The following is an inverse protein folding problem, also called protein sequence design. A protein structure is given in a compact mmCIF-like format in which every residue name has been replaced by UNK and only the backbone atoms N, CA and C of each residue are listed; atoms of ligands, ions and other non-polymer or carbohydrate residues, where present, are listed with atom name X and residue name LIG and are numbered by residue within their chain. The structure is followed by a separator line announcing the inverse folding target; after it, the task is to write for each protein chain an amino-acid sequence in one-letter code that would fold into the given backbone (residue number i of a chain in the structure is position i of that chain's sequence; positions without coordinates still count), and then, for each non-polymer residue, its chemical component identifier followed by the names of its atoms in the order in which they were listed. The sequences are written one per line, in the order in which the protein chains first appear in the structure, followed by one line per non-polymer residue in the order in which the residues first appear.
data_IF_312324147124
#
_entry.id   IF_312324147124
#
_cell.length_a   1.000
_cell.length_b   1.000
_cell.length_c   1.000
_cell.angle_alpha   90.00
_cell.angle_beta   90.00
_cell.angle_gamma   90.00
#
_symmetry.space_group_name_H-M   'P 1'
#
loop_
_entity.id
_entity.type
_entity.pdbx_description
1 polymer ?
#
# COMPACT_ATOMS: atom_id res chain seq x y z
N UNK A 1 57.59 -46.98 4.93
CA UNK A 1 56.23 -46.15 6.15
C UNK A 1 55.73 -45.48 5.65
N UNK A 2 54.55 -45.01 4.83
CA UNK A 2 53.79 -44.00 4.59
C UNK A 2 52.36 -43.86 5.37
N UNK A 3 52.44 -42.73 5.77
CA UNK A 3 51.18 -42.43 6.68
C UNK A 3 50.27 -41.83 5.61
N UNK A 4 49.01 -42.40 5.51
CA UNK A 4 47.90 -41.84 4.92
C UNK A 4 47.48 -40.30 5.76
N UNK A 5 46.90 -38.99 5.35
CA UNK A 5 46.68 -38.23 6.26
C UNK A 5 44.99 -38.12 5.55
N UNK A 6 44.09 -38.18 6.46
CA UNK A 6 42.50 -39.02 6.69
C UNK A 6 42.51 -37.22 6.28
N UNK A 7 41.27 -37.02 5.23
CA UNK A 7 40.86 -35.70 4.86
C UNK A 7 39.24 -35.60 5.98
N UNK A 8 38.77 -34.91 6.51
CA UNK A 8 37.64 -34.68 7.19
C UNK A 8 37.26 -34.09 6.37
N UNK A 9 36.05 -34.67 5.93
CA UNK A 9 34.77 -34.11 4.91
C UNK A 9 34.19 -32.81 5.56
N UNK A 10 34.05 -31.79 4.86
CA UNK A 10 33.22 -30.67 5.93
C UNK A 10 31.54 -30.99 6.17
N UNK A 11 31.27 -30.74 6.98
CA UNK A 11 29.59 -30.97 7.10
C UNK A 11 29.02 -30.03 6.77
N UNK A 12 27.69 -30.91 5.58
CA UNK A 12 26.76 -30.33 5.29
C UNK A 12 25.99 -29.20 5.21
N UNK A 13 25.65 -28.41 5.99
CA UNK A 13 25.15 -27.03 6.60
C UNK A 13 23.45 -27.57 5.48
N UNK A 14 22.49 -28.40 6.10
CA UNK A 14 21.99 -28.55 5.43
C UNK A 14 20.64 -27.30 5.68
N UNK A 15 20.75 -26.48 4.18
CA UNK A 15 19.54 -25.29 4.06
C UNK A 15 18.79 -25.49 4.52
N UNK A 16 17.94 -24.83 5.24
CA UNK A 16 15.99 -25.13 5.39
C UNK A 16 15.74 -24.48 4.15
N UNK A 17 14.63 -25.39 3.51
CA UNK A 17 13.99 -24.98 2.09
C UNK A 17 13.60 -23.61 2.21
N UNK A 18 14.39 -22.89 1.26
CA UNK A 18 13.63 -21.36 0.97
C UNK A 18 12.28 -21.58 0.69
N UNK A 19 11.33 -20.56 1.60
CA UNK A 19 9.92 -20.63 0.76
C UNK A 19 9.98 -19.97 -0.23
N UNK A 20 9.60 -20.35 -1.63
CA UNK A 20 10.07 -19.82 -2.38
C UNK A 20 8.85 -18.85 -3.22
N UNK A 21 7.77 -18.54 -2.36
CA UNK A 21 6.54 -18.16 -2.49
C UNK A 21 6.10 -16.87 -1.55
N UNK A 22 5.82 -15.52 -2.20
CA UNK A 22 5.34 -14.92 -0.97
C UNK A 22 3.93 -14.06 -1.37
N UNK A 23 3.10 -13.84 -0.37
CA UNK A 23 1.59 -13.37 -0.97
C UNK A 23 1.63 -11.93 -0.12
N UNK A 24 1.41 -10.86 -0.98
CA UNK A 24 0.69 -9.80 -0.66
C UNK A 24 -0.61 -9.79 -0.41
N UNK A 25 -0.97 -9.35 0.60
CA UNK A 25 -2.41 -9.38 0.75
C UNK A 25 -2.86 -7.95 0.68
N UNK A 26 -4.09 -8.24 0.07
CA UNK A 26 -5.42 -6.83 -0.21
C UNK A 26 -5.39 -5.75 0.77
N UNK A 27 -5.74 -4.87 0.19
CA UNK A 27 -5.22 -3.42 1.26
C UNK A 27 -6.79 -3.66 2.20
N UNK A 28 -7.83 -4.55 1.65
CA UNK A 28 -8.94 -4.69 2.64
C UNK A 28 -8.64 -5.63 3.83
N UNK A 29 -7.55 -6.48 3.68
CA UNK A 29 -7.63 -7.02 4.45
C UNK A 29 -6.76 -6.51 5.78
N UNK A 30 -7.33 -7.21 7.17
CA UNK A 30 -6.98 -6.89 8.35
C UNK A 30 -5.89 -5.88 8.50
N UNK A 31 -5.65 -4.73 9.06
CA UNK A 31 -4.03 -4.16 9.37
C UNK A 31 -3.93 -4.21 10.95
N UNK A 32 -2.90 -4.61 11.18
CA UNK A 32 -2.45 -4.45 12.36
C UNK A 32 -1.75 -2.88 12.48
N UNK A 33 -1.43 -2.30 12.00
CA UNK A 33 -1.08 -0.59 11.75
C UNK A 33 -1.31 0.13 10.27
N UNK A 34 -1.24 1.47 10.42
CA UNK A 34 -1.08 2.39 9.08
C UNK A 34 -0.14 3.23 9.30
N UNK A 35 0.92 3.34 8.34
CA UNK A 35 2.48 4.39 8.51
C UNK A 35 2.01 5.58 7.66
N UNK A 36 2.49 6.07 8.35
CA UNK A 36 2.53 7.66 7.82
C UNK A 36 3.72 8.80 8.03
N UNK A 37 3.79 9.82 7.44
CA UNK A 37 4.75 10.64 7.70
C UNK A 37 4.71 12.17 8.12
N UNK A 38 4.95 12.60 9.14
CA UNK A 38 4.12 13.70 9.83
C UNK A 38 4.38 14.79 8.21
N UNK A 39 3.77 15.82 8.18
CA UNK A 39 4.50 16.70 7.56
C UNK A 39 5.42 17.61 7.78
N UNK A 40 6.26 18.26 7.00
CA UNK A 40 7.96 19.31 7.71
C UNK A 40 8.28 19.46 6.26
N UNK A 41 8.45 19.46 4.53
CA UNK A 41 8.57 19.65 3.87
C UNK A 41 7.64 20.77 3.35
N UNK A 42 7.96 22.15 3.33
CA UNK A 42 6.85 23.16 3.23
C UNK A 42 6.93 23.61 1.82
N UNK A 43 8.31 23.16 0.61
CA UNK A 43 8.43 22.64 -0.83
C UNK A 43 7.27 22.23 -1.61
N UNK A 44 6.47 21.16 -0.49
CA UNK A 44 5.58 20.23 -1.62
C UNK A 44 4.57 21.34 -1.26
N UNK A 45 4.00 22.11 -0.53
CA UNK A 45 2.88 23.21 -0.40
C UNK A 45 3.58 24.20 -0.32
N UNK A 46 3.49 25.10 -1.52
CA UNK A 46 4.27 26.54 -1.71
C UNK A 46 3.22 27.50 -1.32
N UNK A 47 3.33 28.54 0.16
CA UNK A 47 2.00 28.93 0.52
C UNK A 47 0.79 28.56 1.16
N UNK A 48 0.50 27.17 1.21
CA UNK A 48 -0.45 26.26 1.82
C UNK A 48 -0.07 25.04 2.83
N UNK A 49 1.07 25.46 3.53
CA UNK A 49 1.45 24.17 4.23
C UNK A 49 0.92 24.50 5.53
N UNK A 50 0.38 25.89 6.32
CA UNK A 50 -0.15 25.92 7.14
C UNK A 50 -1.64 24.79 7.66
N UNK A 51 -2.40 24.61 6.60
CA UNK A 51 -3.92 23.74 6.93
C UNK A 51 -3.31 22.15 6.77
N UNK A 52 -1.79 21.93 6.23
CA UNK A 52 -1.28 19.76 6.22
C UNK A 52 -1.71 19.59 7.66
N UNK A 53 -0.83 20.16 8.53
CA UNK A 53 -1.04 19.06 9.50
C UNK A 53 -2.27 18.95 10.29
N UNK A 54 -2.95 19.67 9.55
CA UNK A 54 -4.73 19.53 10.34
C UNK A 54 -5.81 18.35 9.37
N UNK A 55 -5.22 18.20 8.26
CA UNK A 55 -5.68 16.95 7.47
C UNK A 55 -5.02 15.83 8.20
N UNK A 56 -3.53 15.78 8.08
CA UNK A 56 -3.02 14.59 8.88
C UNK A 56 -3.29 14.26 10.28
N UNK A 57 -4.42 14.86 11.06
CA UNK A 57 -4.79 15.26 11.99
C UNK A 57 -6.18 14.54 12.01
N UNK A 58 -6.91 15.08 11.03
CA UNK A 58 -8.03 14.35 10.34
C UNK A 58 -7.98 12.86 10.13
N UNK A 59 -7.00 12.34 9.29
CA UNK A 59 -6.70 11.28 8.55
C UNK A 59 -6.41 10.31 9.78
N UNK A 60 -5.52 10.75 10.97
CA UNK A 60 -4.96 10.32 12.27
C UNK A 60 -6.20 9.70 13.02
N UNK A 61 -7.37 11.06 12.86
CA UNK A 61 -8.19 10.37 13.88
C UNK A 61 -9.50 9.15 14.08
N UNK A 62 -9.12 9.28 12.60
CA UNK A 62 -10.15 7.89 12.27
C UNK A 62 -9.69 6.55 11.66
N UNK A 63 -8.17 6.85 11.36
CA UNK A 63 -6.85 5.54 11.53
C UNK A 63 -7.26 5.28 13.40
N UNK A 64 -6.59 5.96 14.00
CA UNK A 64 -6.14 5.32 15.46
C UNK A 64 -7.59 4.93 16.78
N UNK A 65 -8.68 4.87 15.69
CA UNK A 65 -9.76 4.59 16.35
C UNK A 65 -10.00 3.07 16.18
N UNK A 66 -9.55 2.63 15.51
CA UNK A 66 -9.62 1.24 14.98
C UNK A 66 -8.40 0.23 14.27
N UNK A 67 -7.06 0.98 14.92
CA UNK A 67 -6.14 0.25 14.41
C UNK A 67 -4.48 1.08 14.28
N UNK A 68 -3.56 0.50 14.85
CA UNK A 68 -2.19 1.47 15.53
C UNK A 68 -1.67 2.41 14.28
N UNK A 69 -1.46 3.85 14.50
CA UNK A 69 -0.91 4.65 13.57
C UNK A 69 0.58 4.78 13.87
N UNK A 70 1.24 4.37 12.82
CA UNK A 70 2.93 4.34 12.99
C UNK A 70 3.36 5.87 12.67
N UNK A 71 3.44 6.39 13.48
CA UNK A 71 3.54 8.08 13.28
C UNK A 71 5.45 8.15 12.84
N UNK A 72 5.84 8.77 11.49
CA UNK A 72 7.10 9.05 11.62
C UNK A 72 7.27 10.47 11.44
N UNK A 73 7.90 10.96 12.40
CA UNK A 73 8.57 12.31 12.89
C UNK A 73 10.05 12.71 12.51
N UNK A 74 10.55 13.79 12.35
CA UNK A 74 12.02 14.00 11.55
C UNK A 74 13.15 14.10 13.18
N UNK A 75 12.34 14.43 14.25
CA UNK A 75 12.82 14.92 15.29
C UNK A 75 11.83 15.01 16.28
N UNK A 76 12.61 15.32 17.60
CA UNK A 76 11.70 16.04 18.91
C UNK A 76 11.29 17.03 19.14
N UNK A 77 11.30 17.97 18.13
CA UNK A 77 10.25 19.31 17.56
C UNK A 77 9.57 18.95 16.93
N UNK A 78 9.87 18.17 16.01
CA UNK A 78 8.51 17.67 14.60
C UNK A 78 7.37 16.82 15.85
N UNK A 79 8.02 15.92 16.55
CA UNK A 79 7.22 15.32 17.94
C UNK A 79 6.09 16.42 18.24
N UNK A 80 6.51 17.20 19.29
CA UNK A 80 6.05 17.86 19.86
C UNK A 80 5.03 18.72 19.16
N UNK A 81 5.50 19.32 17.55
CA UNK A 81 4.51 19.72 17.30
C UNK A 81 3.39 18.96 16.62
N UNK A 82 3.58 17.61 16.26
CA UNK A 82 2.67 16.99 15.90
C UNK A 82 1.61 16.18 17.00
N UNK A 83 2.42 15.60 18.34
CA UNK A 83 1.63 15.99 19.48
C UNK A 83 0.14 17.12 19.56
N UNK A 84 0.76 18.36 19.84
CA UNK A 84 0.51 19.12 19.86
C UNK A 84 -0.80 19.38 18.94
N UNK A 85 -0.53 19.36 18.10
CA UNK A 85 -1.78 19.45 16.68
C UNK A 85 -2.61 18.46 16.96
N UNK A 86 -2.17 17.19 17.12
CA UNK A 86 -3.32 15.80 17.56
C UNK A 86 -3.85 16.05 18.46
N UNK A 87 -3.28 16.92 19.48
CA UNK A 87 -4.11 16.96 20.84
C UNK A 87 -5.41 18.06 20.70
N UNK A 88 -5.09 19.10 19.89
CA UNK A 88 -6.10 19.80 19.77
C UNK A 88 -6.93 19.12 18.84
N UNK A 89 -6.73 18.39 17.88
CA UNK A 89 -7.85 17.65 16.89
C UNK A 89 -8.27 16.60 17.71
N UNK A 90 -8.10 16.01 18.69
CA UNK A 90 -8.47 15.03 19.53
C UNK A 90 -8.02 14.14 18.75
N UNK A 91 -6.78 13.51 18.44
CA UNK A 91 -6.71 13.20 17.45
C UNK A 91 -5.52 12.07 18.10
N UNK A 92 -4.85 12.31 18.98
CA UNK A 92 -4.38 11.95 20.06
C UNK A 92 -4.67 10.82 20.65
N UNK A 93 -4.52 9.69 21.22
CA UNK A 93 -4.46 8.34 21.90
C UNK A 93 -3.45 7.19 21.73
N UNK A 94 -4.05 6.59 22.68
CA UNK A 94 -2.92 5.13 22.93
C UNK A 94 -2.43 4.28 21.86
N UNK A 95 -3.35 4.50 20.32
CA UNK A 95 -2.96 4.13 19.51
C UNK A 95 -1.72 4.97 18.25
N UNK A 96 -1.34 6.01 18.54
CA UNK A 96 -0.78 7.00 17.90
C UNK A 96 0.89 6.58 18.64
N UNK A 97 1.69 6.11 17.98
CA UNK A 97 2.81 5.43 18.11
C UNK A 97 4.22 6.11 17.29
N UNK A 98 4.90 6.95 17.97
CA UNK A 98 5.85 7.93 17.09
C UNK A 98 7.36 7.19 17.16
N UNK A 99 7.63 7.32 15.90
CA UNK A 99 9.35 7.13 15.27
C UNK A 99 10.24 8.68 15.07
N UNK A 100 11.42 9.07 15.49
CA UNK A 100 11.89 9.64 15.34
C UNK A 100 12.95 8.96 14.10
N UNK A 101 12.61 9.46 12.95
CA UNK A 101 13.27 9.16 11.40
C UNK A 101 13.23 10.63 10.65
N UNK A 102 14.33 10.93 10.21
CA UNK A 102 13.98 11.83 9.27
C UNK A 102 13.88 11.16 8.07
N UNK A 103 13.17 12.02 7.13
CA UNK A 103 12.40 11.92 5.95
C UNK A 103 13.02 13.04 5.19
N UNK A 104 12.67 13.06 4.15
CA UNK A 104 13.09 14.44 2.59
C UNK A 104 11.87 14.95 2.58
N UNK A 105 10.75 13.75 2.62
CA UNK A 105 9.48 14.35 1.71
C UNK A 105 8.35 12.88 2.66
N UNK A 106 7.02 13.18 2.78
CA UNK A 106 5.80 12.08 3.42
C UNK A 106 5.65 11.22 3.00
N UNK A 107 5.34 10.81 1.85
CA UNK A 107 5.20 10.21 1.04
C UNK A 107 5.64 8.57 1.33
N UNK A 108 4.97 8.15 2.26
CA UNK A 108 5.30 6.43 3.32
C UNK A 108 4.23 5.12 2.30
N UNK A 109 3.68 5.70 1.48
CA UNK A 109 3.29 4.52 0.49
C UNK A 109 4.46 4.16 -0.70
N UNK A 110 4.69 5.60 -1.35
CA UNK A 110 6.17 5.24 -2.03
C UNK A 110 8.18 4.44 -1.47
N UNK A 111 7.95 5.34 -0.67
CA UNK A 111 9.13 5.39 0.39
C UNK A 111 9.28 4.17 1.53
N UNK A 112 8.21 3.48 1.94
CA UNK A 112 8.07 2.67 2.62
C UNK A 112 8.19 0.88 1.72
N UNK A 113 7.80 -0.29 2.76
CA UNK A 113 8.00 -1.81 2.16
C UNK A 113 6.12 -2.33 2.11
N UNK A 114 6.38 -2.73 1.31
CA UNK A 114 5.84 -3.69 1.41
C UNK A 114 5.39 -5.29 2.07
N UNK A 115 4.64 -5.23 2.85
CA UNK A 115 4.49 -6.55 3.96
C UNK A 115 3.56 -7.38 2.92
N UNK A 116 4.60 -8.51 3.33
CA UNK A 116 4.02 -9.84 2.25
C UNK A 116 3.73 -11.18 3.82
N UNK A 117 3.14 -12.18 3.21
CA UNK A 117 3.25 -13.52 4.23
C UNK A 117 3.88 -14.37 3.46
N UNK A 118 4.86 -15.36 4.02
CA UNK A 118 5.70 -15.98 3.49
C UNK A 118 4.55 -17.29 3.74
N UNK A 119 4.82 -17.91 2.04
CA UNK A 119 3.92 -19.56 1.71
C UNK A 119 2.51 -19.32 0.79
N UNK A 120 2.53 -20.82 -0.08
CA UNK A 120 1.90 -20.83 -1.02
C UNK A 120 0.48 -20.51 -0.91
N UNK A 121 -0.12 -20.52 -2.08
CA UNK A 121 -2.02 -20.43 -2.19
C UNK A 121 -2.73 -20.71 -0.99
N UNK A 122 -2.09 -21.36 0.21
CA UNK A 122 -3.63 -21.96 1.30
C UNK A 122 -3.50 -20.79 2.26
N UNK A 123 -2.90 -20.09 2.19
CA UNK A 123 -3.96 -18.80 2.92
C UNK A 123 -5.21 -18.23 3.01
N UNK A 124 -6.15 -18.58 3.85
CA UNK A 124 -7.15 -18.22 3.59
C UNK A 124 -7.64 -16.83 3.02
N UNK A 125 -8.14 -16.46 2.03
CA UNK A 125 -8.44 -15.02 1.42
C UNK A 125 -10.10 -14.47 2.82
N UNK A 126 -9.84 -14.17 3.13
CA UNK A 126 -11.22 -13.64 4.87
C UNK A 126 -12.07 -12.35 3.35
N UNK A 127 -12.91 -13.27 2.66
CA UNK A 127 -14.06 -11.72 2.10
C UNK A 127 -14.60 -11.53 2.94
N UNK A 128 -14.79 -9.62 2.43
CA UNK A 128 -15.48 -8.62 3.29
C UNK A 128 -16.97 -9.06 3.79
N UNK A 129 -17.27 -9.35 4.65
CA UNK A 129 -18.99 -9.36 4.75
C UNK A 129 -19.80 -11.08 5.57
N UNK A 130 -18.33 -11.70 5.61
CA UNK A 130 -19.01 -12.96 6.05
C UNK A 130 -19.06 -13.35 7.57
N UNK A 131 -19.75 -12.47 8.35
CA UNK A 131 -19.93 -12.84 9.71
C UNK A 131 -21.45 -13.70 9.96
N UNK A 132 -20.42 -15.34 10.05
CA UNK A 132 -21.44 -16.47 10.24
C UNK A 132 -21.99 -16.29 11.59
N UNK A 133 -23.05 -15.89 11.93
CA UNK A 133 -23.55 -15.99 13.03
C UNK A 133 -23.30 -17.67 13.63
N UNK A 134 -22.72 -18.38 14.31
CA UNK A 134 -22.49 -19.42 15.48
C UNK A 134 -23.75 -19.54 15.69
N UNK A 135 -24.44 -20.17 15.62
CA UNK A 135 -25.70 -20.90 16.49
C UNK A 135 -25.23 -21.82 17.25
N UNK A 136 -25.43 -21.62 18.69
CA UNK A 136 -24.89 -22.43 19.34
C UNK A 136 -25.05 -23.70 19.87
N UNK A 137 -24.06 -24.47 20.29
CA UNK A 137 -24.28 -25.89 20.67
C UNK A 137 -23.10 -26.03 21.66
N UNK A 138 -23.48 -26.35 22.82
CA UNK A 138 -23.17 -26.21 24.15
C UNK A 138 -22.17 -27.75 23.75
N UNK A 139 -21.32 -27.94 24.11
CA UNK A 139 -21.03 -29.40 24.34
C UNK A 139 -19.87 -29.38 25.84
N UNK A 140 -19.65 -30.51 26.45
CA UNK A 140 -19.46 -30.32 28.20
C UNK A 140 -17.68 -30.53 27.73
N UNK A 141 -17.46 -30.18 28.65
CA UNK A 141 -15.50 -29.80 29.01
C UNK A 141 -15.58 -31.30 29.97
N UNK A 142 -14.48 -32.25 29.13
CA UNK A 142 -13.66 -32.71 30.23
C UNK A 142 -12.22 -32.21 30.10
N UNK A 143 -11.60 -32.43 31.00
CA UNK A 143 -10.08 -31.79 31.64
C UNK A 143 -9.11 -32.81 30.83
N UNK A 144 -8.20 -32.08 29.93
CA UNK A 144 -7.15 -32.59 29.54
C UNK A 144 -5.98 -32.60 30.38
N UNK A 145 -5.11 -33.01 30.21
CA UNK A 145 -3.69 -33.38 31.04
C UNK A 145 -2.91 -32.55 30.00
N UNK A 146 -2.01 -31.76 30.85
CA UNK A 146 -1.14 -30.77 30.46
C UNK A 146 0.16 -31.25 30.13
N UNK A 147 0.22 -31.38 28.27
CA UNK A 147 1.79 -31.90 28.28
C UNK A 147 2.89 -30.80 28.15
N UNK A 148 3.96 -31.55 29.53
CA UNK A 148 5.50 -30.22 29.23
C UNK A 148 5.76 -29.69 28.01
N UNK A 149 6.14 -28.47 28.31
CA UNK A 149 6.25 -27.64 26.86
C UNK A 149 7.93 -27.50 26.87
N UNK A 150 8.25 -28.48 25.55
CA UNK A 150 9.30 -28.07 25.22
C UNK A 150 10.20 -26.95 24.22
N UNK A 151 11.37 -26.36 24.77
CA UNK A 151 11.62 -25.02 24.52
C UNK A 151 11.93 -24.90 23.09
N UNK A 152 11.42 -25.64 22.19
CA UNK A 152 12.07 -25.36 20.68
C UNK A 152 10.56 -25.48 19.80
N UNK A 153 9.77 -24.99 20.14
CA UNK A 153 8.31 -24.91 19.55
C UNK A 153 8.08 -23.19 19.99
N UNK A 154 8.69 -22.03 20.21
CA UNK A 154 8.58 -21.02 19.73
C UNK A 154 8.81 -20.83 18.93
N UNK A 155 8.96 -21.21 17.10
CA UNK A 155 9.81 -20.16 16.35
C UNK A 155 8.48 -20.41 15.18
N UNK A 156 7.24 -20.79 15.35
CA UNK A 156 6.46 -20.69 13.89
C UNK A 156 4.84 -19.99 14.55
N UNK A 157 5.17 -18.89 14.81
CA UNK A 157 4.68 -17.26 14.78
C UNK A 157 4.64 -17.38 12.81
N UNK A 158 3.44 -17.15 12.67
CA UNK A 158 3.68 -16.75 11.16
C UNK A 158 3.92 -15.31 11.08
N UNK A 159 5.05 -15.11 11.03
CA UNK A 159 5.83 -13.87 10.71
C UNK A 159 5.82 -12.92 9.42
N UNK A 160 5.42 -12.00 8.92
CA UNK A 160 4.86 -11.31 7.59
C UNK A 160 6.84 -10.87 6.92
N UNK A 161 6.76 -10.81 5.70
CA UNK A 161 8.48 -10.36 5.53
C UNK A 161 7.87 -8.82 4.64
N UNK A 162 8.83 -8.24 4.80
CA UNK A 162 8.97 -6.71 4.56
C UNK A 162 9.70 -6.65 2.61
N UNK A 163 9.15 -6.67 1.64
CA UNK A 163 10.00 -6.21 0.05
C UNK A 163 10.28 -4.91 0.09
N UNK A 164 11.72 -4.52 0.24
CA UNK A 164 11.99 -3.14 0.46
C UNK A 164 12.56 -3.34 -1.05
N UNK A 165 11.53 -2.01 -1.83
CA UNK A 165 12.13 -1.71 -3.24
C UNK A 165 12.95 -0.84 -2.94
N UNK A 166 13.83 -0.09 -3.82
CA UNK A 166 14.88 0.57 -3.56
C UNK A 166 13.59 2.29 -4.01
N UNK A 167 13.90 3.32 -3.53
CA UNK A 167 12.93 4.57 -3.40
C UNK A 167 14.42 5.27 -4.67
N UNK A 168 13.65 6.31 -5.24
CA UNK A 168 14.51 7.16 -5.89
C UNK A 168 14.19 8.40 -6.28
N UNK A 169 12.81 8.96 -5.33
CA UNK A 169 11.88 9.97 -5.62
C UNK A 169 11.49 10.06 -7.20
N UNK A 170 10.93 8.74 -7.28
CA UNK A 170 9.95 8.67 -8.89
C UNK A 170 11.24 8.85 -10.01
N UNK A 171 12.08 8.80 -9.86
CA UNK A 171 13.46 9.00 -10.90
C UNK A 171 13.50 10.49 -11.21
N UNK A 172 12.80 11.81 -10.51
CA UNK A 172 12.46 12.87 -10.94
C UNK A 172 13.47 13.91 -9.90
N UNK A 173 12.95 13.79 -8.35
CA UNK A 173 13.78 14.42 -7.82
C UNK A 173 15.03 14.19 -7.01
N UNK A 174 16.20 15.10 -5.90
CA UNK A 174 17.45 14.91 -6.00
C UNK A 174 17.68 14.31 -4.43
N UNK A 175 16.34 14.64 -3.97
CA UNK A 175 16.05 14.67 -2.02
C UNK A 175 15.55 13.44 -2.22
N UNK A 176 16.43 11.97 -1.47
CA UNK A 176 15.70 11.05 -1.51
C UNK A 176 16.22 10.04 -0.60
N UNK A 177 17.37 10.18 -0.31
CA UNK A 177 18.44 9.64 0.57
C UNK A 177 18.05 8.97 1.56
N UNK A 178 16.91 10.02 2.56
CA UNK A 178 16.43 9.88 4.18
C UNK A 178 15.69 8.76 3.65
N UNK A 179 14.60 9.21 2.62
CA UNK A 179 13.41 8.27 2.49
C UNK A 179 13.63 6.59 2.00
N UNK A 180 14.53 6.91 1.30
CA UNK A 180 15.08 5.64 0.83
C UNK A 180 14.90 4.61 2.15
N UNK A 181 15.55 4.99 2.80
CA UNK A 181 15.85 4.27 4.74
C UNK A 181 14.54 3.85 5.15
N UNK A 182 13.16 4.42 4.80
CA UNK A 182 12.10 4.54 6.05
C UNK A 182 11.69 2.89 5.83
N UNK A 183 11.80 2.13 3.90
CA UNK A 183 11.48 0.73 4.10
C UNK A 183 11.93 -0.20 5.01
N UNK A 184 13.40 -0.10 5.26
CA UNK A 184 14.11 -0.87 6.21
C UNK A 184 13.57 -0.39 7.67
N UNK A 185 13.44 0.77 7.87
CA UNK A 185 12.97 0.88 9.67
C UNK A 185 11.68 0.62 9.57
N UNK A 186 10.93 0.34 8.66
CA UNK A 186 9.41 0.19 9.05
C UNK A 186 9.71 -1.74 8.95
N UNK A 187 10.40 -1.86 8.42
CA UNK A 187 10.92 -3.57 8.55
C UNK A 187 11.13 -3.96 9.96
N UNK A 188 12.21 -2.87 10.15
CA UNK A 188 13.25 -3.17 11.47
C UNK A 188 11.88 -3.00 12.92
N UNK A 189 11.36 -1.87 12.63
CA UNK A 189 10.35 -1.45 13.48
C UNK A 189 9.09 -2.56 13.93
N UNK A 190 8.42 -3.11 12.49
CA UNK A 190 7.67 -4.44 12.74
C UNK A 190 8.18 -5.68 12.92
N UNK A 191 9.29 -6.08 13.12
CA UNK A 191 10.57 -7.20 13.50
C UNK A 191 9.89 -8.04 12.23
N UNK A 192 9.87 -7.35 10.98
CA UNK A 192 9.65 -8.00 9.70
C UNK A 192 11.30 -8.17 8.95
N UNK A 193 11.29 -9.96 8.30
CA UNK A 193 12.14 -10.36 7.49
C UNK A 193 12.60 -9.57 6.07
N UNK A 194 13.63 -8.20 6.13
CA UNK A 194 13.98 -7.64 5.07
C UNK A 194 14.38 -8.11 3.55
N UNK A 195 13.85 -7.82 2.85
CA UNK A 195 14.30 -8.60 1.35
C UNK A 195 14.16 -7.28 0.40
N UNK A 196 14.97 -7.33 -0.24
CA UNK A 196 15.34 -6.78 -1.20
C UNK A 196 15.41 -6.86 -2.67
N UNK A 197 14.84 -6.99 -3.61
CA UNK A 197 14.46 -7.57 -5.16
C UNK A 197 15.59 -6.78 -5.57
N UNK A 198 16.21 -7.64 -6.39
CA UNK A 198 17.29 -7.28 -7.68
C UNK A 198 17.09 -7.94 -8.77
N UNK A 199 17.26 -7.29 -9.96
CA UNK A 199 17.38 -7.54 -11.09
C UNK A 199 19.03 -7.09 -12.16
N UNK A 200 19.33 -8.01 -12.71
CA UNK A 200 20.74 -7.91 -13.26
C UNK A 200 21.61 -6.97 -12.52
N UNK A 201 21.94 -7.48 -10.84
CA UNK A 201 22.17 -7.43 -9.73
C UNK A 201 22.33 -5.92 -9.63
N UNK A 202 21.26 -5.14 -9.90
CA UNK A 202 20.86 -4.25 -9.57
C UNK A 202 19.44 -4.14 -8.48
N UNK A 203 19.24 -3.10 -7.43
CA UNK A 203 17.66 -2.99 -6.35
C UNK A 203 16.59 -2.57 -7.33
N UNK A 204 15.73 -3.34 -7.76
CA UNK A 204 14.66 -2.16 -8.35
C UNK A 204 13.91 -1.70 -7.84
N UNK A 205 13.98 -0.29 -8.45
CA UNK A 205 13.04 0.39 -8.16
C UNK A 205 11.35 0.07 -8.32
N UNK A 206 10.97 0.48 -7.49
CA UNK A 206 9.41 0.60 -7.86
C UNK A 206 8.80 0.85 -6.22
N UNK A 207 7.65 1.93 -6.34
CA UNK A 207 6.65 2.61 -5.48
C UNK A 207 5.10 1.65 -5.17
N UNK A 208 5.19 1.60 -3.66
CA UNK A 208 3.71 1.24 -3.86
C UNK A 208 2.17 1.81 -4.36
N UNK A 209 2.55 3.04 -5.06
CA UNK A 209 1.44 4.08 -6.06
C UNK A 209 1.21 3.22 -7.07
N UNK A 210 2.47 2.73 -7.30
CA UNK A 210 2.51 2.10 -9.14
C UNK A 210 1.62 0.77 -9.29
N UNK A 211 1.00 -0.10 -8.15
CA UNK A 211 0.85 -1.18 -8.60
C UNK A 211 -0.60 -1.09 -7.12
N UNK A 212 -1.63 -1.92 -7.84
CA UNK A 212 -2.28 -2.55 -6.46
C UNK A 212 -2.66 -4.12 -7.02
N UNK A 213 -3.28 -4.76 -5.74
CA UNK A 213 -3.35 -6.72 -5.61
C UNK A 213 -4.98 -6.77 -4.70
N UNK A 214 -5.37 -7.84 -5.46
CA UNK A 214 -6.42 -8.62 -5.05
C UNK A 214 -6.02 -9.21 -3.75
N UNK A 215 -5.23 -9.15 -3.25
CA UNK A 215 -4.58 -10.28 -2.35
C UNK A 215 -4.41 -11.75 -2.74
N UNK A 216 -5.20 -12.47 -3.89
CA UNK A 216 -5.07 -13.83 -4.49
C UNK A 216 -4.49 -13.97 -5.41
N UNK A 217 -3.80 -13.14 -5.92
CA UNK A 217 -2.98 -13.27 -7.26
C UNK A 217 -2.87 -12.51 -8.40
N UNK A 218 -3.60 -11.38 -8.28
CA UNK A 218 -3.76 -10.35 -9.62
C UNK A 218 -3.37 -9.37 -8.95
N UNK A 219 -2.42 -8.73 -9.55
CA UNK A 219 -2.04 -7.26 -9.78
C UNK A 219 -2.36 -6.00 -11.18
N UNK A 220 -2.64 -4.47 -10.78
CA UNK A 220 -2.85 -3.79 -11.80
C UNK A 220 -1.76 -2.86 -11.24
N UNK A 221 -1.02 -2.77 -12.58
CA UNK A 221 -0.57 -1.56 -13.17
C UNK A 221 -0.31 -0.65 -14.04
N UNK A 222 0.84 -0.05 -14.53
CA UNK A 222 0.52 0.74 -15.72
C UNK A 222 1.80 0.85 -16.81
N UNK A 223 1.35 0.84 -18.33
CA UNK A 223 2.87 0.80 -18.83
C UNK A 223 3.55 2.26 -19.06
N UNK A 224 2.35 3.53 -18.50
CA UNK A 224 3.27 4.86 -18.53
C UNK A 224 4.47 4.81 -16.98
N UNK A 225 4.02 4.26 -16.26
CA UNK A 225 5.04 4.07 -14.92
C UNK A 225 6.12 3.29 -15.08
N UNK A 226 5.96 1.99 -15.09
CA UNK A 226 6.96 0.71 -15.39
C UNK A 226 7.94 0.95 -17.11
N UNK A 227 7.25 1.41 -17.89
CA UNK A 227 7.75 1.31 -19.34
C UNK A 227 8.48 2.16 -20.09
N UNK A 228 7.99 3.57 -19.36
CA UNK A 228 8.45 4.55 -20.21
C UNK A 228 9.72 4.91 -20.36
N UNK A 229 10.37 5.54 -20.93
CA UNK A 229 11.55 5.95 -21.18
C UNK A 229 11.34 7.44 -20.15
N UNK A 230 9.99 8.36 -19.68
CA UNK A 230 10.32 9.48 -18.97
C UNK A 230 10.15 8.76 -17.41
N UNK A 231 10.66 9.19 -17.09
CA UNK A 231 10.84 9.25 -15.20
C UNK A 231 11.51 7.77 -15.20
N UNK A 232 11.98 7.41 -15.88
CA UNK A 232 12.42 5.40 -15.97
C UNK A 232 12.98 5.44 -14.57
N UNK A 233 12.43 4.12 -13.94
CA UNK A 233 12.82 3.69 -12.52
C UNK A 233 13.98 2.30 -13.07
N UNK A 234 13.50 1.67 -14.14
CA UNK A 234 14.45 0.43 -14.05
C UNK A 234 14.96 0.30 -15.62
N UNK A 235 16.00 1.46 -15.96
CA UNK A 235 16.70 0.99 -17.52
C UNK A 235 16.79 -0.71 -17.84
N UNK A 236 16.37 -0.74 -18.86
CA UNK A 236 16.60 -2.55 -19.70
C UNK A 236 15.23 -3.12 -19.26
N UNK A 237 14.67 -3.07 -17.72
CA UNK A 237 13.54 -3.71 -17.62
C UNK A 237 12.75 -4.02 -18.51
N UNK A 238 12.12 -4.90 -18.96
CA UNK A 238 10.52 -5.31 -19.82
C UNK A 238 9.52 -5.56 -19.16
N UNK A 239 8.47 -5.38 -19.53
CA UNK A 239 7.08 -5.85 -19.22
C UNK A 239 7.47 -7.39 -18.28
N UNK A 240 7.47 -8.91 -19.43
CA UNK A 240 7.98 -9.81 -18.10
C UNK A 240 8.95 -10.15 -17.35
N UNK A 241 9.40 -8.89 -17.10
CA UNK A 241 11.13 -8.54 -16.06
C UNK A 241 10.25 -8.25 -15.30
N UNK A 242 9.19 -7.24 -15.17
CA UNK A 242 8.15 -6.96 -13.72
C UNK A 242 7.63 -8.04 -13.62
N UNK A 243 6.45 -8.99 -14.27
CA UNK A 243 5.53 -9.45 -13.99
C UNK A 243 6.59 -10.62 -13.11
N UNK A 244 7.74 -11.31 -13.60
CA UNK A 244 8.56 -12.26 -12.80
C UNK A 244 9.11 -12.18 -11.75
N UNK A 245 9.21 -10.99 -11.43
CA UNK A 245 9.42 -10.02 -10.25
C UNK A 245 7.90 -9.72 -9.26
N UNK A 246 6.95 -9.96 -10.08
CA UNK A 246 5.57 -9.59 -9.02
C UNK A 246 5.47 -11.07 -8.46
N UNK A 247 5.41 -12.41 -9.37
CA UNK A 247 5.21 -13.55 -9.17
C UNK A 247 5.98 -13.79 -7.68
N UNK A 248 7.61 -13.67 -7.98
CA UNK A 248 8.54 -14.36 -6.94
C UNK A 248 8.85 -13.28 -5.80
N UNK A 249 7.84 -12.21 -5.11
CA UNK A 249 7.84 -11.25 -4.52
C UNK A 249 6.67 -10.79 -3.50
N UNK A 250 5.67 -10.62 -4.62
CA UNK A 250 4.17 -10.62 -4.20
C UNK A 250 2.97 -11.62 -4.17
N UNK A 251 4.09 -12.97 -5.08
CA UNK A 251 2.63 -14.00 -5.35
C UNK A 251 2.15 -13.76 -6.47
N UNK A 252 1.99 -13.00 -7.48
CA UNK A 252 1.20 -12.12 -8.15
C UNK A 252 1.25 -13.21 -9.61
N UNK A 253 0.38 -14.25 -9.81
CA UNK A 253 0.17 -15.04 -10.65
C UNK A 253 -0.37 -14.45 -12.26
N UNK A 254 -1.30 -12.90 -12.36
CA UNK A 254 -1.65 -12.47 -13.39
C UNK A 254 -1.03 -11.21 -13.48
N UNK A 255 -1.09 -10.16 -14.30
CA UNK A 255 -0.47 -8.56 -14.21
C UNK A 255 -1.96 -7.99 -15.34
N UNK A 256 -2.70 -6.82 -14.64
CA UNK A 256 -3.41 -6.45 -15.69
C UNK A 256 -2.49 -4.90 -15.80
N UNK A 257 -2.09 -4.48 -17.10
CA UNK A 257 -1.28 -3.28 -17.75
C UNK A 257 -2.35 -2.28 -17.86
N UNK A 258 -2.85 -1.31 -17.49
CA UNK A 258 -3.24 -0.10 -17.60
C UNK A 258 -2.05 0.57 -18.92
N UNK A 259 -2.97 1.51 -19.68
CA UNK A 259 -2.01 2.63 -20.29
C UNK A 259 -1.53 3.81 -19.48
N UNK A 260 -2.02 5.01 -19.75
CA UNK A 260 -1.52 6.01 -19.20
C UNK A 260 -2.02 6.60 -17.97
N UNK A 261 -1.58 7.23 -16.97
CA UNK A 261 -2.16 7.98 -15.73
C UNK A 261 -3.48 8.80 -16.19
N UNK A 262 -3.33 10.02 -14.88
CA UNK A 262 -4.15 10.86 -15.00
C UNK A 262 -2.97 12.31 -15.38
N UNK A 263 -3.49 13.13 -16.08
CA UNK A 263 -2.48 14.50 -16.27
C UNK A 263 -2.60 15.19 -14.51
N UNK A 264 -1.11 15.59 -14.95
CA UNK A 264 -0.94 16.13 -13.61
C UNK A 264 0.18 15.50 -12.19
N UNK A 265 -0.23 14.22 -12.83
CA UNK A 265 0.25 13.01 -12.09
C UNK A 265 1.90 13.39 -12.06
N UNK A 266 2.66 13.65 -10.88
CA UNK A 266 4.11 14.09 -10.66
C UNK A 266 4.78 12.58 -10.92
N UNK A 267 4.20 11.43 -10.53
CA UNK A 267 4.53 10.25 -10.53
C UNK A 267 5.09 9.24 -11.55
N UNK A 268 4.09 10.08 -12.86
CA UNK A 268 4.42 9.70 -14.25
C UNK A 268 3.23 8.13 -14.08
N UNK A 269 2.37 7.87 -13.99
CA UNK A 269 1.12 7.14 -14.32
C UNK A 269 1.34 5.91 -13.07
N UNK A 270 0.88 6.42 -11.89
CA UNK A 270 0.67 5.40 -10.80
C UNK A 270 -1.31 5.22 -10.66
N UNK A 271 -0.86 3.88 -10.77
CA UNK A 271 -2.09 3.19 -10.49
C UNK A 271 -3.12 4.09 -9.70
N UNK A 272 -3.01 3.84 -8.56
CA UNK A 272 -3.51 4.18 -7.41
C UNK A 272 -4.27 5.78 -7.50
N UNK A 273 -3.73 6.12 -8.12
CA UNK A 273 -4.96 7.73 -9.20
C UNK A 273 -6.17 7.36 -10.22
N UNK A 274 -6.07 5.67 -10.34
CA UNK A 274 -6.33 5.56 -11.75
C UNK A 274 -7.60 4.75 -11.32
N UNK A 275 -7.16 3.70 -10.84
CA UNK A 275 -8.12 2.17 -10.21
C UNK A 275 -7.61 1.29 -9.41
N UNK A 276 -8.76 1.42 -8.21
CA UNK A 276 -8.31 0.34 -7.75
C UNK A 276 -9.22 -1.05 -7.08
N UNK A 277 -8.60 -1.88 -6.76
CA UNK A 277 -9.41 -3.44 -6.43
C UNK A 277 -9.88 -2.68 -5.09
N UNK A 278 -11.38 -3.38 -4.88
CA UNK A 278 -12.56 -3.39 -3.82
C UNK A 278 -12.94 -4.65 -2.91
N UNK A 279 -12.43 -5.38 -4.24
CA UNK A 279 -12.84 -6.72 -3.70
C UNK A 279 -11.98 -7.43 -4.63
N UNK A 280 -11.83 -8.90 -4.47
CA UNK A 280 -10.91 -9.78 -5.10
C UNK A 280 -11.21 -9.62 -6.99
N UNK A 281 -12.88 -9.94 -7.20
CA UNK A 281 -12.44 -10.02 -8.53
C UNK A 281 -13.39 -8.70 -9.14
N UNK A 282 -13.49 -7.32 -8.43
CA UNK A 282 -13.81 -6.17 -8.49
C UNK A 282 -13.46 -4.98 -8.16
N UNK A 283 -13.16 -4.17 -9.33
CA UNK A 283 -12.10 -2.49 -9.19
C UNK A 283 -13.04 -1.60 -9.14
N UNK A 284 -13.02 -0.32 -8.39
CA UNK A 284 -13.44 1.22 -9.16
C UNK A 284 -11.76 1.92 -9.97
N UNK A 285 -12.77 2.54 -10.85
CA UNK A 285 -11.97 3.03 -12.19
C UNK A 285 -12.14 4.09 -12.12
N UNK A 286 -11.62 5.27 -12.12
CA UNK A 286 -12.07 6.64 -13.10
C UNK A 286 -12.50 6.75 -14.30
N UNK A 287 -13.22 7.65 -14.05
CA UNK A 287 -14.01 7.69 -15.45
C UNK A 287 -13.97 9.41 -15.73
N UNK A 288 -14.35 9.99 -16.95
CA UNK A 288 -14.29 11.27 -17.11
C UNK A 288 -15.32 11.27 -18.42
N UNK A 289 -16.26 11.87 -17.78
CA UNK A 289 -17.38 12.11 -19.22
C UNK A 289 -17.71 12.98 -20.25
N UNK A 290 -16.07 13.71 -19.72
CA UNK A 290 -16.21 15.05 -20.88
C UNK A 290 -15.01 14.51 -22.04
N UNK A 291 -15.46 14.81 -23.06
CA UNK A 291 -14.44 14.26 -24.15
C UNK A 291 -13.68 15.12 -24.85
N UNK A 292 -13.66 16.59 -23.64
CA UNK A 292 -12.69 17.51 -24.16
C UNK A 292 -11.41 17.58 -22.77
N UNK A 293 -11.86 16.41 -22.09
CA UNK A 293 -11.25 16.60 -20.80
C UNK A 293 -9.84 15.74 -21.47
N UNK A 294 -8.17 16.64 -20.93
CA UNK A 294 -7.47 15.98 -21.09
C UNK A 294 -7.17 14.31 -20.56
N UNK A 295 -8.35 13.96 -19.62
CA UNK A 295 -8.26 12.64 -19.10
C UNK A 295 -8.82 11.83 -20.00
N UNK A 296 -10.09 12.24 -20.73
CA UNK A 296 -10.97 11.62 -21.67
C UNK A 296 -10.18 9.89 -22.54
N UNK A 297 -9.29 10.55 -22.97
CA UNK A 297 -9.03 9.15 -24.11
C UNK A 297 -7.95 8.09 -23.20
N UNK A 298 -7.22 8.46 -22.26
CA UNK A 298 -6.54 7.77 -21.46
C UNK A 298 -7.13 7.12 -20.39
N UNK A 299 -8.20 7.39 -19.37
CA UNK A 299 -8.91 6.70 -19.01
C UNK A 299 -10.00 6.03 -19.95
N UNK A 300 -10.64 6.26 -21.02
CA UNK A 300 -11.24 5.19 -21.63
C UNK A 300 -10.70 4.10 -22.27
N UNK A 301 -9.27 4.43 -22.61
CA UNK A 301 -8.44 3.01 -22.51
C UNK A 301 -8.52 2.43 -21.56
N UNK A 302 -7.77 2.79 -20.86
CA UNK A 302 -8.33 2.22 -19.35
C UNK A 302 -8.91 0.86 -19.21
N UNK A 303 -10.57 1.99 -18.85
CA UNK A 303 -11.92 1.07 -18.98
C UNK A 303 -12.10 -0.38 -19.99
N UNK A 304 -11.60 0.10 -21.22
CA UNK A 304 -11.46 -1.03 -22.51
C UNK A 304 -10.72 -1.72 -22.32
N UNK A 305 -9.59 -1.52 -21.60
CA UNK A 305 -8.52 -3.03 -21.38
C UNK A 305 -9.00 -3.58 -19.37
N UNK A 306 -9.77 -3.01 -18.55
CA UNK A 306 -10.28 -3.35 -17.63
C UNK A 306 -11.50 -4.23 -17.94
N UNK A 307 -12.06 -4.11 -18.77
CA UNK A 307 -13.35 -4.99 -19.22
C UNK A 307 -13.18 -6.41 -19.81
N UNK A 308 -12.01 -6.63 -20.91
CA UNK A 308 -11.33 -7.48 -21.35
C UNK A 308 -10.71 -8.43 -20.59
N UNK A 309 -10.19 -7.99 -19.15
CA UNK A 309 -9.35 -8.46 -17.78
C UNK A 309 -10.02 -9.47 -17.11
N UNK A 310 -9.35 -10.57 -16.78
CA UNK A 310 -9.82 -11.44 -15.86
C UNK A 310 -9.06 -11.59 -14.71
N UNK A 311 -8.98 -12.11 -13.57
CA UNK A 311 -8.90 -12.53 -12.56
C UNK A 311 -7.42 -13.64 -12.39
N UNK A 312 -6.74 -13.59 -11.50
CA UNK A 312 -5.52 -14.68 -11.37
C UNK A 312 -6.27 -16.35 -12.07
N UNK A 313 -7.89 -16.83 -11.28
CA UNK A 313 -8.30 -17.81 -11.92
C UNK A 313 -9.74 -17.91 -13.21
N UNK A 314 -9.47 -16.95 -13.71
CA UNK A 314 -9.82 -16.94 -15.34
C UNK A 314 -11.06 -15.76 -15.12
N UNK A 315 -11.42 -15.62 -13.93
CA UNK A 315 -12.80 -15.20 -13.66
C UNK A 315 -12.86 -13.11 -14.07
N UNK A 316 -14.30 -12.97 -15.20
CA UNK A 316 -14.21 -11.54 -15.42
C UNK A 316 -13.98 -10.80 -14.72
N UNK A 317 -13.12 -9.91 -14.25
CA UNK A 317 -12.99 -8.42 -13.50
C UNK A 317 -14.31 -7.80 -13.92
N UNK A 318 -14.94 -7.16 -12.61
CA UNK A 318 -16.19 -6.34 -12.31
C UNK A 318 -15.74 -5.20 -12.28
N UNK A 319 -15.76 -4.14 -12.72
CA UNK A 319 -15.53 -2.61 -13.13
C UNK A 319 -16.65 -1.57 -12.44
N UNK A 320 -16.72 -0.40 -11.25
CA UNK A 320 -17.26 0.30 -10.81
C UNK A 320 -16.91 1.56 -11.76
N UNK A 321 -17.79 2.22 -12.00
CA UNK A 321 -17.22 3.68 -12.64
C UNK A 321 -17.04 4.86 -11.41
N UNK A 322 -16.33 5.20 -11.32
CA UNK A 322 -16.16 6.31 -10.41
C UNK A 322 -15.52 7.65 -10.71
N UNK A 323 -16.13 8.73 -11.00
CA UNK A 323 -16.12 9.93 -11.54
C UNK A 323 -14.59 10.49 -10.76
N UNK A 324 -14.24 11.95 -11.86
CA UNK A 324 -13.14 12.45 -11.89
C UNK A 324 -13.80 13.77 -11.02
N UNK A 325 -13.19 14.73 -10.22
CA UNK A 325 -13.43 15.31 -9.86
C UNK A 325 -13.30 16.41 -10.94
N UNK A 326 -13.70 18.10 -10.88
CA UNK A 326 -13.50 19.11 -11.99
C UNK A 326 -12.04 19.35 -11.82
N UNK A 327 -11.27 20.28 -12.84
CA UNK A 327 -9.76 20.34 -13.01
C UNK A 327 -9.36 21.09 -12.11
N UNK A 328 -8.85 20.70 -11.12
CA UNK A 328 -8.01 21.71 -10.26
C UNK A 328 -6.56 21.99 -10.86
N UNK A 329 -6.18 23.47 -10.65
CA UNK A 329 -5.17 24.07 -11.16
C UNK A 329 -4.21 24.74 -9.95
N UNK A 330 -2.78 24.45 -10.31
CA UNK A 330 -2.42 25.43 -9.16
C UNK A 330 -0.99 26.04 -9.91
N UNK A 331 -1.04 27.23 -10.20
CA UNK A 331 0.00 28.41 -11.01
C UNK A 331 -0.11 27.73 -12.72
N UNK A 332 -1.11 27.26 -12.96
CA UNK A 332 -1.28 27.50 -14.35
C UNK A 332 -1.51 25.62 -14.62
N UNK A 333 -0.66 24.77 -13.27
CA UNK A 333 -0.07 23.20 -13.50
C UNK A 333 -1.65 22.83 -13.30
N UNK A 334 -2.04 21.73 -13.25
CA UNK A 334 -3.04 20.52 -13.11
C UNK A 334 -2.37 20.23 -12.55
N UNK A 335 -3.49 19.46 -10.96
CA UNK A 335 -3.42 18.96 -9.89
C UNK A 335 -4.30 17.34 -10.44
N UNK A 336 -3.06 16.28 -9.80
CA UNK A 336 -3.96 15.07 -9.90
C UNK A 336 -4.72 14.56 -9.29
N UNK A 337 -5.80 15.80 -9.09
CA UNK A 337 -7.14 14.98 -7.67
C UNK A 337 -8.07 13.84 -8.28
N UNK A 338 -8.24 13.17 -7.63
CA UNK A 338 -8.74 11.85 -8.00
C UNK A 338 -9.53 11.15 -6.58
N UNK A 339 -10.40 10.68 -6.79
CA UNK A 339 -11.39 10.01 -5.15
C UNK A 339 -10.81 8.46 -5.93
N UNK A 340 -9.87 8.17 -6.36
CA UNK A 340 -9.21 6.80 -6.55
C UNK A 340 -8.37 6.54 -5.33
N UNK A 341 -7.63 7.74 -5.07
CA UNK A 341 -6.22 8.33 -3.92
C UNK A 341 -6.94 7.84 -2.56
N UNK A 342 -8.05 6.80 -2.69
CA UNK A 342 -8.81 6.74 -1.12
C UNK A 342 -8.13 5.37 -0.40
N UNK A 343 -7.80 5.34 1.01
CA UNK A 343 -6.97 4.35 1.63
C UNK A 343 -8.43 3.34 2.42
N UNK A 344 -8.20 2.46 2.32
CA UNK A 344 -9.12 1.18 3.17
C UNK A 344 -8.40 0.81 4.35
N UNK A 345 -8.91 1.50 5.37
CA UNK A 345 -8.55 1.20 6.70
C UNK A 345 -9.67 -0.07 7.33
N UNK A 346 -9.25 -0.54 8.65
CA UNK A 346 -10.06 -1.61 9.08
C UNK A 346 -11.43 -1.33 9.14
N UNK A 347 -11.84 -0.06 9.46
CA UNK A 347 -13.05 0.28 9.92
C UNK A 347 -13.63 1.24 8.69
N UNK A 348 -13.27 1.94 8.31
CA UNK A 348 -13.15 3.11 7.35
C UNK A 348 -12.73 3.17 5.86
N UNK A 349 -13.43 4.04 4.50
CA UNK A 349 -12.53 4.06 3.57
C UNK A 349 -12.49 5.31 3.26
N UNK A 350 -11.02 6.13 3.60
CA UNK A 350 -11.04 7.43 3.67
C UNK A 350 -10.85 7.90 2.26
N UNK A 351 -11.32 8.90 1.81
CA UNK A 351 -11.90 9.30 0.53
C UNK A 351 -11.18 10.93 0.24
N UNK A 352 -10.11 11.41 -0.47
CA UNK A 352 -9.77 12.57 -0.58
C UNK A 352 -11.30 13.18 -0.80
N UNK A 353 -11.55 14.41 -0.96
CA UNK A 353 -12.92 14.92 -1.82
C UNK A 353 -12.04 16.47 -1.42
N UNK A 354 -12.56 17.27 -2.42
CA UNK A 354 -12.22 18.72 -3.02
C UNK A 354 -12.81 19.97 -3.32
N UNK A 355 -14.11 19.89 -2.43
CA UNK A 355 -15.16 20.92 -2.60
C UNK A 355 -16.05 20.62 -3.85
N UNK A 356 -16.04 19.77 -4.78
CA UNK A 356 -16.46 19.46 -5.84
C UNK A 356 -17.93 18.58 -5.87
N UNK A 357 -19.24 19.18 -7.11
CA UNK A 357 -20.13 18.14 -6.83
C UNK A 357 -20.17 16.83 -6.67
N UNK A 358 -19.21 16.64 -8.09
CA UNK A 358 -19.05 14.68 -7.53
C UNK A 358 -18.33 14.48 -6.35
N UNK A 359 -17.96 14.75 -5.06
CA UNK A 359 -17.41 14.37 -3.88
C UNK A 359 -18.36 13.33 -3.20
N UNK A 360 -19.93 13.44 -3.25
CA UNK A 360 -21.18 12.88 -2.94
C UNK A 360 -21.46 12.46 -4.14
N UNK A 361 -20.93 12.11 -5.30
CA UNK A 361 -20.99 11.16 -5.57
C UNK A 361 -20.46 10.09 -5.95
N UNK A 362 -18.78 10.24 -5.45
CA UNK A 362 -17.55 9.09 -5.47
C UNK A 362 -17.92 8.32 -4.12
N UNK A 363 -18.10 9.22 -3.01
CA UNK A 363 -18.23 8.96 -1.19
C UNK A 363 -19.91 7.94 -1.85
N UNK A 364 -20.82 8.33 -2.29
CA UNK A 364 -21.87 6.91 -2.63
C UNK A 364 -21.67 5.69 -2.99
N UNK A 365 -20.57 5.82 -4.38
CA UNK A 365 -20.46 4.77 -4.64
C UNK A 365 -19.67 4.19 -4.08
N UNK A 366 -18.35 4.41 -3.62
CA UNK A 366 -17.31 4.07 -2.46
C UNK A 366 -18.64 3.54 -1.31
N UNK A 367 -19.19 3.54 -0.67
CA UNK A 367 -20.24 3.56 0.05
C UNK A 367 -21.24 1.96 -0.28
N UNK A 368 -21.57 2.30 -1.21
CA UNK A 368 -21.93 0.68 -2.12
C UNK A 368 -20.87 -0.49 -2.02
N UNK A 369 -19.95 -0.05 -2.45
CA UNK A 369 -19.11 -1.17 -2.38
C UNK A 369 -18.18 -1.55 -1.28
N UNK A 370 -18.25 -1.06 -0.10
CA UNK A 370 -17.52 -0.82 0.86
C UNK A 370 -18.69 -1.00 2.27
N UNK A 371 -19.79 -1.57 2.01
CA UNK A 371 -21.07 -1.54 2.98
C UNK A 371 -20.60 -1.89 4.43
N UNK A 372 -19.47 -2.50 4.84
CA UNK A 372 -18.86 -3.23 5.85
C UNK A 372 -18.27 -2.01 6.70
N UNK A 373 -17.85 -0.87 5.88
CA UNK A 373 -17.34 0.11 6.27
C UNK A 373 -17.40 1.50 6.57
N UNK A 374 -17.32 2.64 6.85
CA UNK A 374 -17.73 3.91 7.11
C UNK A 374 -16.93 4.75 5.85
N UNK A 375 -17.02 5.10 5.33
CA UNK A 375 -16.94 5.86 4.26
C UNK A 375 -17.06 7.51 4.56
N UNK A 376 -15.86 7.83 4.62
CA UNK A 376 -15.59 9.36 5.21
C UNK A 376 -14.46 10.46 4.42
N UNK A 377 -15.14 10.93 3.64
CA UNK A 377 -14.74 12.36 3.10
C UNK A 377 -13.58 13.26 3.74
N UNK A 378 -12.93 13.16 3.14
CA UNK A 378 -11.54 14.19 4.13
C UNK A 378 -10.79 15.19 3.02
N UNK A 379 -11.39 16.53 3.58
CA UNK A 379 -11.11 17.41 2.25
C UNK A 379 -9.07 17.60 1.79
N UNK A 380 -9.22 17.44 0.72
CA UNK A 380 -8.07 17.62 0.32
C UNK A 380 -7.38 18.32 -0.49
N UNK A 381 -8.22 19.47 -0.93
CA UNK A 381 -7.93 20.77 -2.09
C UNK A 381 -6.87 21.41 -1.22
N UNK A 382 -5.99 21.32 -0.46
CA UNK A 382 -4.67 21.92 -0.39
C UNK A 382 -3.81 20.68 -0.02
N UNK A 383 -4.53 19.41 0.33
CA UNK A 383 -2.91 18.73 0.20
C UNK A 383 -2.88 18.08 -1.47
N UNK A 384 -3.43 17.98 -1.82
CA UNK A 384 -3.18 17.47 -3.25
C UNK A 384 -2.14 18.56 -4.22
N UNK A 385 -1.78 19.85 -3.29
CA UNK A 385 -0.94 20.59 -4.30
C UNK A 385 0.60 20.19 -3.87
N UNK A 386 0.62 18.82 -3.04
CA UNK A 386 1.84 18.08 -3.03
C UNK A 386 1.89 17.27 -3.96
N UNK A 387 1.27 16.98 -5.06
CA UNK A 387 0.70 15.95 -5.78
C UNK A 387 0.50 14.82 -5.37
N UNK A 388 0.05 14.59 -4.32
CA UNK A 388 -0.62 13.40 -3.63
C UNK A 388 -1.95 13.35 -2.63
N UNK A 389 -2.36 12.51 -2.25
CA UNK A 389 -3.30 12.49 -1.46
C UNK A 389 -3.49 11.62 -0.70
N UNK A 390 -4.66 10.55 -0.58
CA UNK A 390 -4.60 10.05 1.30
C UNK A 390 -3.61 8.71 0.76
N UNK A 391 -3.86 7.77 -0.34
CA UNK A 391 -3.37 6.46 -0.39
C UNK A 391 -1.61 6.85 -0.51
N UNK A 392 -1.40 8.06 -1.05
CA UNK A 392 -0.13 8.21 -1.20
C UNK A 392 0.87 8.36 -0.15
N UNK A 393 -0.04 8.54 1.12
CA UNK A 393 0.64 8.98 1.92
C UNK A 393 0.78 8.07 3.50
N UNK A 394 -0.17 7.19 2.86
CA UNK A 394 -0.21 5.70 3.82
C UNK A 394 0.33 4.60 3.60
N UNK A 395 0.79 3.52 4.45
CA UNK A 395 1.00 2.50 3.81
C UNK A 395 0.51 0.76 5.14
N UNK A 396 0.11 0.03 4.77
CA UNK A 396 -0.56 -0.61 5.65
C UNK A 396 0.31 -1.62 5.60
N UNK A 397 0.21 -2.04 7.32
CA UNK A 397 0.90 -3.07 8.10
C UNK A 397 -0.03 -4.20 8.22
N UNK A 398 -0.19 -5.17 7.25
CA UNK A 398 -0.98 -6.53 7.36
C UNK A 398 -1.40 -6.87 9.13
N UNK A 399 -2.28 -7.19 9.29
CA UNK A 399 -1.98 -7.96 11.22
C UNK A 399 -2.19 -9.85 10.92
N UNK A 400 -0.92 -9.78 11.33
CA UNK A 400 -0.79 -11.57 11.60
C UNK A 400 -2.07 -12.49 12.68
N UNK A 401 -2.81 -13.44 11.50
CA UNK A 401 -3.70 -13.88 12.25
C UNK A 401 -3.53 -14.05 13.84
N UNK A 402 -4.20 -14.22 14.70
CA UNK A 402 -3.70 -15.24 15.98
C UNK A 402 -3.83 -16.37 15.84
N UNK A 403 -3.05 -17.30 16.35
CA UNK A 403 -3.13 -18.78 15.95
C UNK A 403 -4.54 -19.19 16.41
N UNK A 404 -4.80 -20.39 15.75
CA UNK A 404 -6.30 -20.86 15.99
C UNK A 404 -5.94 -21.96 17.42
#
# INVERSE_FOLDING_TARGET
MHARKTASRPSSNVNSPVRDFYRMPAEWERHAATWLAWPHYKADWPGKFEPIPWVYAEIIRYLSRHEQVELIVNDAASEKLARTTLERAHALNENVRFHRWPTDRVWTRDSGCAFVFPGGADAPVREPGTNARSSGEQLSARPATVPSRHPATERALARFSAIKWRFNAWAKYPNWRRDEKIGSLMAQAAQAEEIQPTFANRHVVLEGGSFDVNGSGTLITTEECLLSHVQQRNPGMKKRDYERIFTKFLGVQNVIWLGSGVVGDDTHGHVDDITRFVSRDTVVTCVDADPSSENYEALRENIRRLRDATTEDGKPLATVDLPMPSPLYFEGRRLPASYANFYIANRAVLVPVFNDPNDRVALDILADVFPDRDVVGIYCGDLIWGFGAIHCMTQQQPAVAPPD
#
